data_IF_700110329840
#
_entry.id   IF_700110329840
#
_cell.length_a   1.000
_cell.length_b   1.000
_cell.length_c   1.000
_cell.angle_alpha   90.00
_cell.angle_beta   90.00
_cell.angle_gamma   90.00
#
_symmetry.space_group_name_H-M   'P 1'
#
loop_
_entity.id
_entity.type
_entity.pdbx_description
1 polymer ?
#
# COMPACT_ATOMS: atom_id res chain seq x y z
N UNK A 1 8.73 -14.77 -0.66
CA UNK A 1 7.91 -13.94 0.30
C UNK A 1 6.97 -13.33 -0.83
N UNK A 2 7.35 -13.19 -2.28
CA UNK A 2 6.31 -12.37 -3.39
C UNK A 2 5.15 -13.67 -3.86
N UNK A 3 5.13 -15.12 -3.08
CA UNK A 3 3.96 -15.68 -4.07
C UNK A 3 2.17 -14.53 -3.86
N UNK A 4 1.67 -15.18 -5.09
CA UNK A 4 0.51 -14.29 -5.46
C UNK A 4 -0.40 -15.02 -5.30
N UNK A 5 -1.50 -14.80 -4.93
CA UNK A 5 -3.24 -15.17 -5.15
C UNK A 5 -3.52 -14.99 -6.24
N UNK A 6 -4.62 -15.66 -6.85
CA UNK A 6 -5.31 -15.50 -8.03
C UNK A 6 -5.74 -13.47 -8.71
N UNK A 7 -5.71 -12.90 -8.14
CA UNK A 7 -5.72 -11.58 -8.09
C UNK A 7 -4.28 -10.67 -8.05
N UNK A 8 -2.74 -11.64 -8.26
CA UNK A 8 -1.81 -11.43 -8.53
C UNK A 8 -1.32 -10.37 -7.20
N UNK A 9 -2.17 -10.94 -5.78
CA UNK A 9 -2.19 -9.93 -4.39
C UNK A 9 -0.69 -10.74 -4.11
N UNK A 10 0.15 -9.76 -3.47
CA UNK A 10 1.39 -10.52 -2.78
C UNK A 10 0.92 -10.55 -1.30
N UNK A 11 1.71 -11.52 -0.15
CA UNK A 11 1.07 -11.33 1.09
C UNK A 11 1.59 -9.80 1.51
N UNK A 12 2.61 -9.13 0.97
CA UNK A 12 2.60 -7.62 1.68
C UNK A 12 1.37 -6.75 0.76
N UNK A 13 0.16 -6.78 -0.05
CA UNK A 13 -0.72 -6.62 -0.24
C UNK A 13 -2.03 -6.92 0.79
N UNK A 14 -2.15 -7.99 0.88
CA UNK A 14 -3.12 -8.70 2.46
C UNK A 14 -2.60 -7.36 3.54
N UNK A 15 -1.16 -7.95 4.06
CA UNK A 15 -0.82 -7.16 5.36
C UNK A 15 -1.48 -5.55 5.18
N UNK A 16 -0.74 -5.33 4.18
CA UNK A 16 -1.32 -3.81 4.20
C UNK A 16 -2.95 -2.72 3.89
N UNK A 17 -3.93 -4.14 3.82
CA UNK A 17 -4.78 -4.14 3.80
C UNK A 17 -5.40 -4.57 5.62
N UNK A 18 -4.90 -4.36 6.26
CA UNK A 18 -5.08 -5.25 7.61
C UNK A 18 -5.18 -4.10 8.35
N UNK A 19 -5.57 -3.86 10.01
CA UNK A 19 -5.77 -2.72 10.37
C UNK A 19 -4.47 -3.12 11.30
N UNK A 20 -4.41 -4.12 11.39
CA UNK A 20 -3.03 -4.90 12.49
C UNK A 20 -1.99 -5.07 11.82
N UNK A 21 -2.16 -5.05 10.56
CA UNK A 21 -0.89 -5.25 9.46
C UNK A 21 0.34 -4.94 9.69
N UNK A 22 0.78 -3.76 9.83
CA UNK A 22 1.65 -3.29 10.52
C UNK A 22 2.96 -4.15 10.93
N UNK A 23 3.14 -5.17 11.72
CA UNK A 23 4.22 -5.78 12.23
C UNK A 23 4.43 -6.86 11.06
N UNK A 24 3.31 -7.32 10.65
CA UNK A 24 3.56 -8.36 9.15
C UNK A 24 3.94 -7.74 7.96
N UNK A 25 3.87 -6.05 7.93
CA UNK A 25 4.44 -5.48 6.78
C UNK A 25 5.93 -5.13 7.18
N UNK A 26 6.10 -4.68 8.02
CA UNK A 26 7.65 -5.01 8.83
C UNK A 26 8.28 -5.97 8.39
N UNK A 27 7.92 -7.17 9.15
CA UNK A 27 8.56 -8.90 8.68
C UNK A 27 8.76 -8.99 7.16
N UNK A 28 7.57 -8.77 6.66
CA UNK A 28 7.88 -8.91 5.24
C UNK A 28 8.52 -8.31 4.32
N UNK A 29 8.84 -7.30 4.32
CA UNK A 29 10.30 -6.08 4.09
C UNK A 29 11.05 -6.35 4.54
N UNK A 30 11.33 -7.18 5.72
CA UNK A 30 12.45 -7.33 6.19
C UNK A 30 12.98 -8.74 5.42
N UNK A 31 11.79 -9.19 5.19
CA UNK A 31 12.36 -11.16 4.44
C UNK A 31 12.20 -10.17 2.60
N UNK A 32 12.80 -9.18 2.58
CA UNK A 32 13.23 -8.61 1.30
C UNK A 32 11.56 -8.43 0.06
N UNK A 33 10.25 -8.75 0.62
CA UNK A 33 9.44 -8.59 -0.02
C UNK A 33 9.13 -7.38 -1.28
N UNK A 34 8.58 -7.56 -2.46
CA UNK A 34 8.65 -6.93 -3.24
C UNK A 34 7.41 -5.43 -3.07
N UNK A 35 7.62 -4.49 -2.67
CA UNK A 35 6.86 -3.49 -2.30
C UNK A 35 6.43 -2.88 -3.64
N UNK A 36 6.90 -3.21 -5.01
CA UNK A 36 6.53 -2.72 -5.82
C UNK A 36 5.59 -3.45 -7.04
N UNK A 37 5.24 -4.74 -6.31
CA UNK A 37 5.03 -5.86 -7.06
C UNK A 37 2.99 -5.21 -7.38
N UNK A 38 2.58 -5.46 -8.49
CA UNK A 38 1.61 -4.60 -9.33
C UNK A 38 0.41 -6.17 -8.73
N UNK A 39 -0.79 -5.86 -8.56
CA UNK A 39 -1.81 -6.85 -8.43
C UNK A 39 -2.56 -6.90 -9.99
N UNK A 40 -3.57 -7.33 -10.23
CA UNK A 40 -4.38 -7.45 -11.56
C UNK A 40 -5.09 -6.25 -11.81
N UNK A 41 -5.11 -5.40 -10.69
CA UNK A 41 -5.78 -4.00 -11.26
C UNK A 41 -4.43 -2.96 -10.76
N UNK A 42 -3.17 -3.06 -11.42
CA UNK A 42 -2.16 -2.71 -11.08
C UNK A 42 -2.12 -1.61 -10.24
N UNK A 43 -2.34 -2.39 -9.08
CA UNK A 43 -2.03 -1.47 -7.47
C UNK A 43 -1.08 -2.42 -6.73
N UNK A 44 -0.13 -1.63 -6.33
CA UNK A 44 0.89 -1.70 -5.39
C UNK A 44 0.49 -1.53 -3.68
N UNK A 45 1.20 -2.52 -2.84
CA UNK A 45 0.60 -2.57 -1.83
C UNK A 45 0.07 -1.46 -1.44
N UNK A 46 0.85 -0.02 -1.65
CA UNK A 46 0.58 1.27 -0.99
C UNK A 46 -0.57 1.40 -0.99
N UNK A 47 -1.96 1.06 -2.36
CA UNK A 47 -3.01 1.04 -2.63
C UNK A 47 -4.10 1.07 -1.31
N UNK A 48 -3.53 -0.37 -0.82
CA UNK A 48 -4.14 -1.05 0.12
C UNK A 48 -4.07 -0.78 1.50
N UNK A 49 -3.23 0.13 1.48
CA UNK A 49 -2.64 0.74 3.08
C UNK A 49 -3.57 1.37 3.75
N UNK A 50 -4.17 0.79 5.02
CA UNK A 50 -5.58 1.25 5.78
C UNK A 50 -4.66 2.20 6.93
N UNK A 51 -3.50 1.70 7.72
CA UNK A 51 -2.61 2.13 8.64
C UNK A 51 -1.57 3.48 8.10
N UNK A 52 -1.07 5.03 8.26
CA UNK A 52 -0.45 5.83 7.97
C UNK A 52 0.83 5.49 7.83
N UNK A 53 1.16 4.69 9.16
CA UNK A 53 2.55 4.14 9.60
C UNK A 53 2.90 3.02 8.43
N UNK A 54 2.50 1.95 7.88
CA UNK A 54 1.93 1.20 6.71
C UNK A 54 2.68 1.95 5.66
N UNK A 55 1.99 3.13 5.36
CA UNK A 55 2.35 4.11 3.99
C UNK A 55 3.53 4.41 4.31
N UNK A 56 3.87 5.29 5.23
CA UNK A 56 5.19 5.81 5.18
C UNK A 56 6.33 4.75 5.13
N UNK A 57 5.90 3.23 5.79
CA UNK A 57 7.16 2.39 5.71
C UNK A 57 7.13 1.69 3.75
N UNK A 58 5.99 1.78 3.36
CA UNK A 58 5.80 1.32 1.89
C UNK A 58 6.51 2.69 1.26
N UNK A 59 6.10 3.60 1.24
CA UNK A 59 6.86 4.80 0.68
C UNK A 59 8.38 4.99 0.80
N UNK A 60 8.65 4.49 1.88
CA UNK A 60 10.34 4.40 2.51
C UNK A 60 11.03 3.15 1.21
N UNK A 61 10.02 2.52 0.82
CA UNK A 61 10.56 0.91 -0.04
C UNK A 61 10.43 1.77 -1.36
N UNK A 62 10.23 3.08 -1.86
CA UNK A 62 9.94 3.26 -3.24
C UNK A 62 9.17 2.98 -3.87
N UNK A 63 8.08 2.68 -3.31
CA UNK A 63 6.61 2.53 -3.70
C UNK A 63 6.10 3.81 -4.47
N UNK A 64 5.54 3.93 -5.49
CA UNK A 64 5.27 5.00 -6.04
C UNK A 64 3.95 5.53 -6.16
N UNK A 65 3.83 6.53 -5.43
CA UNK A 65 2.72 7.68 -4.91
C UNK A 65 2.22 8.35 -5.72
N UNK A 66 2.68 8.58 -6.82
CA UNK A 66 1.86 8.84 -8.30
C UNK A 66 1.13 7.66 -9.00
N UNK A 67 1.61 6.60 -8.63
CA UNK A 67 1.18 5.16 -9.97
C UNK A 67 -0.35 5.70 -10.14
N UNK A 68 -0.83 4.99 -11.37
CA UNK A 68 -1.95 4.88 -11.28
C UNK A 68 -2.43 3.95 -11.89
N UNK A 69 -3.56 3.30 -10.85
CA UNK A 69 -3.92 1.57 -11.00
C UNK A 69 -4.75 2.13 -12.86
N UNK A 70 -5.56 0.85 -12.64
CA UNK A 70 -6.39 0.43 -14.05
C UNK A 70 -7.09 1.17 -14.32
N UNK A 71 -8.18 1.81 -13.35
CA UNK A 71 -8.95 3.12 -13.27
C UNK A 71 -8.29 4.41 -13.04
N UNK A 72 -6.62 4.81 -12.85
CA UNK A 72 -6.28 5.89 -13.79
C UNK A 72 -6.25 6.41 -12.32
N UNK A 73 -6.35 6.25 -10.90
CA UNK A 73 -6.41 6.18 -9.58
C UNK A 73 -5.60 6.30 -8.84
N UNK A 74 -4.79 7.41 -7.67
CA UNK A 74 -3.81 7.25 -7.45
C UNK A 74 -3.64 6.41 -6.09
N UNK A 75 -2.97 6.03 -4.75
CA UNK A 75 -3.11 5.53 -4.05
C UNK A 75 -3.82 6.61 -2.84
N UNK A 76 -3.12 7.68 -2.88
CA UNK A 76 -4.16 9.16 -2.70
C UNK A 76 -5.56 9.13 -3.20
N UNK A 77 -6.23 8.88 -3.73
CA UNK A 77 -7.54 8.87 -4.48
C UNK A 77 -8.07 7.31 -3.91
N UNK A 78 -7.20 6.30 -3.87
CA UNK A 78 -8.44 5.80 -2.92
C UNK A 78 -8.11 5.97 -1.48
N UNK A 79 -7.29 6.16 -0.89
CA UNK A 79 -7.31 6.72 0.56
C UNK A 79 -8.32 7.58 0.99
N UNK A 80 -8.33 8.88 0.19
CA UNK A 80 -9.49 9.77 0.36
C UNK A 80 -11.00 9.15 0.18
N UNK A 81 -11.13 8.32 -0.73
CA UNK A 81 -12.80 7.54 -1.28
C UNK A 81 -12.77 6.24 -0.04
N UNK A 82 -11.58 5.93 0.68
CA UNK A 82 -11.85 5.09 1.61
C UNK A 82 -12.64 4.74 3.43
N UNK A 83 -12.78 6.30 3.46
CA UNK A 83 -13.92 6.71 4.61
C UNK A 83 -12.80 6.69 5.85
N UNK A 84 -11.97 6.16 5.58
CA UNK A 84 -11.07 5.49 6.84
C UNK A 84 -11.22 6.78 8.04
N UNK A 85 -10.84 6.28 9.00
CA UNK A 85 -10.88 7.43 10.60
C UNK A 85 -9.51 8.15 10.48
N UNK A 86 -8.55 7.15 9.72
CA UNK A 86 -7.25 7.91 9.56
C UNK A 86 -6.65 8.43 7.93
N UNK A 87 -8.05 8.10 7.64
CA UNK A 87 -7.92 9.14 6.14
C UNK A 87 -6.96 10.38 6.11
N UNK A 88 -7.28 11.44 7.11
CA UNK A 88 -6.64 12.61 7.15
C UNK A 88 -5.42 12.93 7.41
N UNK A 89 -4.51 11.55 8.03
CA UNK A 89 -3.20 11.52 8.31
C UNK A 89 -2.49 10.49 7.15
N UNK A 90 -3.46 9.63 6.42
CA UNK A 90 -2.79 8.84 5.37
C UNK A 90 -2.93 9.94 4.26
N UNK A 91 -3.75 11.16 4.38
CA UNK A 91 -3.33 11.95 3.02
C UNK A 91 -2.26 13.15 3.43
N UNK A 92 -2.22 13.19 4.46
CA UNK A 92 -0.91 14.16 4.72
C UNK A 92 0.08 12.87 4.11
N UNK A 93 0.43 12.09 4.74
CA UNK A 93 1.63 11.00 4.97
C UNK A 93 1.78 10.83 3.10
N UNK A 94 0.54 11.04 2.17
CA UNK A 94 1.16 10.71 0.69
C UNK A 94 1.16 11.69 0.05
N UNK A 95 1.08 13.08 0.49
CA UNK A 95 1.40 14.15 0.18
C UNK A 95 2.49 14.81 0.25
N UNK A 96 2.81 15.09 1.27
CA UNK A 96 4.76 15.22 1.55
C UNK A 96 5.69 14.46 1.53
N UNK A 97 5.32 12.82 0.71
CA UNK A 97 6.68 12.29 0.71
C UNK A 97 6.20 11.84 -0.92
N UNK A 98 5.62 12.90 -1.92
CA UNK A 98 5.33 12.59 -3.38
C UNK A 98 5.58 13.48 -4.01
#
# INVERSE_FOLDING_TARGET
VDFTDPFRRTALHKAASRRDGYDDVVQLLRLRANALSRDNRKQQALFKACDPRVAELLIRQRCQVRWKDSSGRTPLFVAAGSGLPSGPRMVCALKELG
#
